data_IF_599276924764
#
_entry.id   IF_599276924764
#
_cell.length_a   1.000
_cell.length_b   1.000
_cell.length_c   1.000
_cell.angle_alpha   90.00
_cell.angle_beta   90.00
_cell.angle_gamma   90.00
#
_symmetry.space_group_name_H-M   'P 1'
#
loop_
_entity.id
_entity.type
_entity.pdbx_description
1 polymer ?
#
# COMPACT_ATOMS: atom_id res chain seq x y z
N UNK A 1 -17.88 -51.00 64.90
CA UNK A 1 -18.41 -49.74 63.70
C UNK A 1 -19.87 -50.66 63.30
N UNK A 2 -20.67 -49.82 64.13
CA UNK A 2 -21.89 -49.77 63.98
C UNK A 2 -22.83 -49.09 62.59
N UNK A 3 -23.77 -49.68 62.35
CA UNK A 3 -24.52 -50.11 61.11
C UNK A 3 -24.74 -48.38 60.53
N UNK A 4 -25.11 -47.58 61.56
CA UNK A 4 -25.14 -45.94 61.31
C UNK A 4 -24.10 -45.39 60.72
N UNK A 5 -22.56 -45.58 60.96
CA UNK A 5 -21.65 -45.35 60.80
C UNK A 5 -21.31 -45.83 59.45
N UNK A 6 -21.40 -47.19 59.08
CA UNK A 6 -21.20 -47.58 57.72
C UNK A 6 -22.18 -47.07 56.32
N UNK A 7 -23.18 -46.15 56.61
CA UNK A 7 -24.30 -45.94 56.23
C UNK A 7 -23.60 -44.66 55.58
N UNK A 8 -23.16 -43.90 56.98
CA UNK A 8 -22.62 -42.33 56.61
C UNK A 8 -21.23 -42.72 55.91
N UNK A 9 -20.68 -43.11 56.29
CA UNK A 9 -19.32 -43.20 55.37
C UNK A 9 -19.87 -43.72 53.44
N UNK A 10 -20.67 -44.30 53.53
CA UNK A 10 -20.90 -44.80 51.91
C UNK A 10 -21.87 -43.75 51.77
N UNK A 11 -22.35 -43.10 52.24
CA UNK A 11 -23.44 -41.79 51.41
C UNK A 11 -22.18 -40.73 51.40
N UNK A 12 -20.81 -40.54 52.07
CA UNK A 12 -19.91 -39.33 51.76
C UNK A 12 -19.36 -39.76 50.71
N UNK A 13 -18.86 -41.24 50.62
CA UNK A 13 -18.02 -41.49 49.66
C UNK A 13 -18.98 -41.40 48.23
N UNK A 14 -20.16 -41.90 48.25
CA UNK A 14 -20.80 -41.49 46.49
C UNK A 14 -21.03 -39.98 46.33
N UNK A 15 -21.08 -38.70 47.42
CA UNK A 15 -20.85 -37.86 47.45
C UNK A 15 -19.41 -36.85 46.77
N UNK A 16 -18.60 -37.84 47.09
CA UNK A 16 -17.18 -37.82 46.70
C UNK A 16 -16.90 -37.84 45.62
N UNK A 17 -17.56 -39.05 45.13
CA UNK A 17 -17.32 -39.88 43.60
C UNK A 17 -18.59 -38.30 42.81
N UNK A 18 -19.46 -38.14 42.96
CA UNK A 18 -20.35 -37.06 42.15
C UNK A 18 -19.60 -35.88 42.09
N UNK A 19 -19.01 -35.42 42.88
CA UNK A 19 -18.13 -34.32 42.92
C UNK A 19 -16.66 -34.79 41.78
N UNK A 20 -16.20 -35.29 42.17
CA UNK A 20 -14.98 -35.91 41.14
C UNK A 20 -15.66 -35.48 39.81
N UNK A 21 -16.43 -36.42 39.51
CA UNK A 21 -16.57 -36.65 38.36
C UNK A 21 -17.20 -34.98 37.81
N UNK A 22 -17.69 -34.08 38.01
CA UNK A 22 -18.15 -33.11 38.15
C UNK A 22 -16.92 -32.33 38.12
N UNK A 23 -16.41 -32.47 38.51
CA UNK A 23 -14.41 -31.32 38.54
C UNK A 23 -13.59 -31.87 37.10
N UNK A 24 -13.53 -33.67 36.96
CA UNK A 24 -13.26 -34.05 35.82
C UNK A 24 -14.14 -33.56 34.65
N UNK A 25 -15.63 -33.14 34.21
CA UNK A 25 -16.13 -32.49 33.08
C UNK A 25 -15.86 -30.99 33.13
N UNK A 26 -15.72 -30.06 34.32
CA UNK A 26 -15.18 -29.10 34.18
C UNK A 26 -13.92 -29.04 33.49
N UNK A 27 -12.82 -29.92 33.96
CA UNK A 27 -11.31 -29.72 33.84
C UNK A 27 -11.57 -29.88 31.95
N UNK A 28 -12.18 -30.70 31.75
CA UNK A 28 -12.50 -31.05 30.52
C UNK A 28 -12.84 -30.11 29.51
N UNK A 29 -13.75 -29.46 29.74
CA UNK A 29 -14.59 -27.94 29.23
C UNK A 29 -13.99 -26.95 29.66
N UNK A 30 -12.92 -26.79 30.44
CA UNK A 30 -11.49 -25.68 30.57
C UNK A 30 -10.35 -25.64 29.49
N UNK A 31 -10.15 -27.02 29.16
CA UNK A 31 -9.07 -27.46 28.39
C UNK A 31 -9.61 -27.28 26.79
N UNK A 32 -10.53 -27.65 26.24
CA UNK A 32 -11.47 -27.18 25.43
C UNK A 32 -11.46 -25.68 25.38
N UNK A 33 -12.05 -24.98 26.23
CA UNK A 33 -11.96 -23.27 26.08
C UNK A 33 -10.48 -22.56 25.76
N UNK A 34 -9.09 -23.29 26.85
CA UNK A 34 -7.69 -23.26 26.41
C UNK A 34 -7.62 -23.34 24.71
N UNK A 35 -7.87 -24.44 24.47
CA UNK A 35 -7.66 -25.16 23.04
C UNK A 35 -8.31 -23.86 22.19
N UNK A 36 -9.69 -23.33 22.17
CA UNK A 36 -10.40 -22.31 21.58
C UNK A 36 -9.72 -21.15 21.35
N UNK A 37 -8.85 -20.54 22.41
CA UNK A 37 -8.75 -18.89 23.01
C UNK A 37 -7.19 -19.58 22.46
N UNK A 38 -6.69 -20.38 22.31
CA UNK A 38 -4.94 -20.68 21.83
C UNK A 38 -5.09 -20.44 20.09
N UNK A 39 -6.12 -21.14 19.15
CA UNK A 39 -6.87 -21.00 17.75
C UNK A 39 -6.57 -19.54 17.35
N UNK A 40 -8.22 -19.31 18.44
CA UNK A 40 -8.22 -17.61 17.94
C UNK A 40 -7.13 -16.71 18.38
N UNK A 41 -6.29 -16.60 19.09
CA UNK A 41 -4.92 -16.12 19.84
C UNK A 41 -4.09 -16.36 17.84
N UNK A 42 -4.02 -17.44 17.46
CA UNK A 42 -2.97 -17.26 16.51
C UNK A 42 -3.60 -16.69 15.34
N UNK A 43 -4.66 -17.25 15.16
CA UNK A 43 -5.75 -16.31 13.86
C UNK A 43 -5.32 -14.76 13.84
N UNK A 44 -5.98 -14.20 15.11
CA UNK A 44 -4.96 -13.21 15.04
C UNK A 44 -4.35 -11.53 15.01
N UNK A 45 -3.15 -13.10 15.24
CA UNK A 45 -1.58 -13.05 14.88
C UNK A 45 -1.52 -13.11 13.44
N UNK A 46 -1.48 -13.86 13.06
CA UNK A 46 -1.24 -14.35 11.62
C UNK A 46 -2.02 -13.50 10.92
N UNK A 47 -3.64 -12.85 11.48
CA UNK A 47 -3.67 -11.51 10.63
C UNK A 47 -2.90 -10.51 10.54
N UNK A 48 -2.79 -10.31 11.79
CA UNK A 48 -1.93 -9.10 12.06
C UNK A 48 -0.36 -9.02 10.95
N UNK A 49 0.19 -10.25 11.14
CA UNK A 49 0.97 -10.19 10.48
C UNK A 49 0.89 -9.93 8.77
N UNK A 50 -0.33 -10.56 8.40
CA UNK A 50 -0.85 -9.95 6.95
C UNK A 50 -0.84 -8.67 6.70
N UNK A 51 -1.66 -7.87 8.02
CA UNK A 51 -1.91 -6.72 7.61
C UNK A 51 -0.47 -5.75 7.26
N UNK A 52 0.49 -6.37 8.63
CA UNK A 52 1.94 -5.55 8.21
C UNK A 52 2.17 -5.76 6.98
N UNK A 53 2.51 -7.22 6.11
CA UNK A 53 2.85 -7.26 5.00
C UNK A 53 2.07 -6.68 4.20
N UNK A 54 0.87 -6.63 4.06
CA UNK A 54 -0.13 -5.16 3.08
C UNK A 54 0.44 -3.88 3.42
N UNK A 55 0.70 -3.35 4.45
CA UNK A 55 1.61 -2.23 4.47
C UNK A 55 2.96 -2.16 4.12
N UNK A 56 3.50 -2.85 4.06
CA UNK A 56 4.61 -2.83 3.66
C UNK A 56 5.03 -2.86 2.48
N UNK A 57 3.84 -4.04 1.41
CA UNK A 57 3.82 -3.48 -0.16
C UNK A 57 3.38 -2.04 -0.40
N UNK A 58 2.28 -1.80 0.30
CA UNK A 58 1.73 -0.25 -0.28
C UNK A 58 2.76 0.70 -0.44
N UNK A 59 3.97 0.64 1.39
CA UNK A 59 4.68 2.03 1.29
C UNK A 59 6.25 1.73 0.36
N UNK A 60 6.46 0.67 -0.12
CA UNK A 60 7.40 0.00 -1.05
C UNK A 60 7.11 0.05 -2.29
N UNK A 61 5.69 0.56 -2.77
CA UNK A 61 4.91 0.82 -4.16
C UNK A 61 5.29 2.33 -3.73
N UNK A 62 4.76 3.28 -2.80
CA UNK A 62 4.43 4.29 -2.67
C UNK A 62 6.45 4.54 -3.24
N UNK A 63 6.80 4.34 -2.20
CA UNK A 63 8.37 4.97 -2.48
C UNK A 63 9.05 4.82 -3.82
N UNK A 64 8.22 3.61 -4.72
CA UNK A 64 9.19 3.36 -5.74
C UNK A 64 8.89 4.36 -6.66
N UNK A 65 7.39 4.46 -6.39
CA UNK A 65 6.45 5.42 -7.53
C UNK A 65 6.61 7.00 -7.39
N UNK A 66 7.00 7.16 -6.28
CA UNK A 66 7.76 8.80 -5.70
C UNK A 66 8.85 9.00 -6.45
N UNK A 67 10.19 7.72 -6.62
CA UNK A 67 11.22 7.88 -6.81
C UNK A 67 11.44 8.27 -8.65
N UNK A 68 10.59 7.44 -9.22
CA UNK A 68 10.53 7.52 -10.18
C UNK A 68 10.01 8.22 -10.80
N UNK A 69 8.86 8.86 -10.26
CA UNK A 69 8.04 10.36 -11.02
C UNK A 69 9.06 11.72 -10.04
N UNK A 70 9.88 11.81 -9.60
CA UNK A 70 10.75 12.62 -9.08
C UNK A 70 11.96 12.80 -10.41
N UNK A 71 12.48 11.59 -10.46
CA UNK A 71 13.43 11.27 -11.67
C UNK A 71 13.11 11.77 -13.26
N UNK A 72 11.70 11.73 -13.21
CA UNK A 72 10.88 12.18 -14.88
C UNK A 72 10.46 13.74 -14.85
N UNK A 73 10.40 14.55 -13.52
CA UNK A 73 10.05 15.63 -12.84
C UNK A 73 11.80 16.28 -13.32
N UNK A 74 12.59 15.73 -12.55
CA UNK A 74 13.66 16.24 -12.48
C UNK A 74 14.63 16.39 -14.25
N UNK A 75 14.35 15.35 -15.49
CA UNK A 75 14.68 15.50 -16.27
C UNK A 75 13.71 16.72 -17.38
N UNK A 76 12.35 16.60 -17.15
CA UNK A 76 11.69 17.44 -17.61
C UNK A 76 11.76 18.78 -17.86
N UNK A 77 12.17 19.60 -16.19
CA UNK A 77 12.85 20.52 -15.54
C UNK A 77 14.25 21.02 -16.64
N UNK A 78 15.20 19.83 -16.56
CA UNK A 78 16.44 19.97 -17.31
C UNK A 78 16.40 20.67 -19.00
N UNK A 79 15.43 19.34 -19.44
CA UNK A 79 14.72 19.52 -21.12
C UNK A 79 14.50 21.10 -21.51
N UNK A 80 13.23 21.90 -20.38
CA UNK A 80 12.94 23.53 -20.50
C UNK A 80 13.89 23.66 -20.59
N UNK A 81 14.55 23.91 -19.60
CA UNK A 81 15.80 24.86 -19.20
C UNK A 81 16.42 24.91 -20.34
N UNK A 82 17.25 23.41 -21.26
CA UNK A 82 17.84 23.62 -22.77
C UNK A 82 16.85 24.34 -23.70
N UNK A 83 15.71 24.29 -23.88
CA UNK A 83 15.06 24.88 -24.75
C UNK A 83 15.15 26.37 -24.39
N UNK A 84 14.67 26.71 -22.96
CA UNK A 84 14.87 28.29 -22.80
C UNK A 84 16.55 28.49 -23.04
N UNK A 85 17.58 28.00 -22.90
CA UNK A 85 18.46 28.16 -23.49
C UNK A 85 18.83 28.16 -24.84
N UNK A 86 18.39 27.00 -25.49
CA UNK A 86 18.54 27.85 -26.79
C UNK A 86 17.77 28.60 -27.90
N UNK A 87 16.49 28.97 -27.28
CA UNK A 87 15.65 30.38 -27.60
C UNK A 87 16.99 31.98 -27.02
N UNK A 88 17.23 31.82 -26.03
CA UNK A 88 17.99 32.51 -25.56
C UNK A 88 19.30 33.35 -26.15
N UNK A 89 19.64 32.16 -26.72
CA UNK A 89 20.98 32.06 -27.81
C UNK A 89 20.85 32.22 -29.18
N UNK A 90 19.48 32.19 -29.86
CA UNK A 90 18.50 32.53 -30.83
C UNK A 90 19.51 31.09 -31.44
N UNK A 91 19.67 30.18 -30.98
CA UNK A 91 20.15 28.80 -31.68
C UNK A 91 19.16 27.99 -32.01
N UNK A 92 18.25 28.37 -33.04
CA UNK A 92 16.89 27.88 -33.48
C UNK A 92 17.15 26.67 -34.66
N UNK A 93 18.70 26.65 -34.92
CA UNK A 93 19.09 24.97 -35.59
C UNK A 93 18.84 23.90 -34.76
N UNK A 94 18.99 23.86 -33.21
CA UNK A 94 18.74 22.98 -32.37
C UNK A 94 16.91 23.13 -31.61
N UNK A 95 16.13 24.46 -32.41
CA UNK A 95 15.06 23.91 -31.46
C UNK A 95 13.96 23.12 -31.42
N UNK A 96 13.64 22.79 -32.60
CA UNK A 96 13.20 21.07 -32.85
C UNK A 96 13.47 20.31 -32.39
N UNK A 97 14.89 19.99 -32.38
CA UNK A 97 15.71 18.55 -31.18
C UNK A 97 15.03 18.77 -30.46
N UNK A 98 15.33 19.58 -29.51
CA UNK A 98 15.05 19.98 -28.05
C UNK A 98 13.85 20.17 -27.70
N UNK A 99 13.01 20.43 -28.43
CA UNK A 99 11.67 20.84 -28.23
C UNK A 99 10.72 18.99 -28.21
N UNK A 100 11.19 18.21 -29.50
CA UNK A 100 10.66 17.13 -29.44
C UNK A 100 11.19 16.15 -28.47
N UNK A 101 12.55 16.22 -27.93
CA UNK A 101 12.91 15.57 -26.80
C UNK A 101 12.36 16.13 -25.72
N UNK A 102 11.99 17.05 -24.97
CA UNK A 102 11.16 17.49 -24.54
C UNK A 102 9.77 16.99 -24.31
N UNK A 103 8.64 17.19 -25.59
CA UNK A 103 7.90 16.50 -25.88
C UNK A 103 7.67 14.92 -25.37
N UNK A 104 8.91 14.28 -25.61
CA UNK A 104 8.78 12.54 -25.79
C UNK A 104 9.28 12.14 -24.00
N UNK A 105 9.77 12.99 -22.77
CA UNK A 105 9.91 12.98 -21.75
C UNK A 105 8.44 13.14 -20.90
N UNK A 106 7.68 14.36 -21.26
CA UNK A 106 6.51 14.54 -21.07
C UNK A 106 5.49 13.60 -21.69
N UNK A 107 5.78 12.98 -21.99
CA UNK A 107 5.07 11.76 -22.53
C UNK A 107 4.91 10.70 -21.88
N UNK A 108 6.25 9.94 -21.64
CA UNK A 108 6.80 9.25 -20.59
C UNK A 108 6.70 9.34 -19.36
N UNK A 109 6.56 10.97 -18.97
CA UNK A 109 6.19 10.89 -17.46
C UNK A 109 4.23 10.82 -17.21
N UNK A 110 3.73 11.32 -18.37
CA UNK A 110 2.29 10.77 -18.26
C UNK A 110 1.85 9.88 -18.26
N UNK A 111 2.45 8.43 -19.03
CA UNK A 111 2.47 7.29 -19.23
C UNK A 111 2.61 6.37 -17.88
N UNK A 112 3.72 6.67 -17.10
CA UNK A 112 3.66 6.98 -15.11
C UNK A 112 3.04 7.27 -15.05
N UNK A 113 2.22 8.47 -14.88
CA UNK A 113 1.61 8.76 -14.15
C UNK A 113 -0.25 8.34 -14.63
N UNK A 114 -0.44 7.85 -15.88
CA UNK A 114 -1.17 7.21 -16.21
C UNK A 114 -2.27 8.40 -16.74
N UNK A 115 -1.89 9.57 -17.08
CA UNK A 115 -2.28 11.14 -17.88
C UNK A 115 -2.65 10.62 -19.01
N UNK A 116 -3.28 10.96 -19.86
CA UNK A 116 -3.64 11.05 -21.14
C UNK A 116 -3.02 13.01 -21.41
N UNK A 117 -1.93 12.84 -22.23
CA UNK A 117 -1.80 14.66 -23.08
C UNK A 117 -2.86 14.85 -24.06
N UNK A 118 -3.66 15.78 -23.47
CA UNK A 118 -4.01 16.51 -25.24
C UNK A 118 -3.05 17.16 -25.71
N UNK A 119 -2.73 17.46 -27.09
CA UNK A 119 -1.96 17.84 -27.66
C UNK A 119 -2.48 19.10 -28.27
N UNK A 120 -1.90 20.51 -27.81
CA UNK A 120 -2.67 21.38 -28.72
C UNK A 120 -3.17 21.26 -29.89
N UNK A 121 -4.50 21.65 -30.70
CA UNK A 121 -4.90 21.89 -32.23
C UNK A 121 -3.80 22.54 -32.59
N UNK A 122 -3.54 21.83 -34.11
CA UNK A 122 -2.83 23.03 -34.99
C UNK A 122 -3.87 24.11 -36.01
N UNK A 123 -5.07 23.77 -35.26
CA UNK A 123 -5.84 25.24 -36.15
C UNK A 123 -5.86 25.61 -34.55
N UNK A 124 -4.88 26.20 -33.42
CA UNK A 124 -5.30 26.62 -32.18
C UNK A 124 -5.10 28.56 -32.67
N UNK A 125 -5.90 29.33 -32.46
CA UNK A 125 -5.61 30.45 -32.39
C UNK A 125 -4.64 31.46 -32.51
N UNK A 126 -3.64 31.14 -31.44
CA UNK A 126 -2.34 31.28 -30.97
C UNK A 126 -1.57 30.93 -32.54
N UNK A 127 -1.51 30.01 -33.18
CA UNK A 127 -0.72 29.88 -34.28
C UNK A 127 -0.97 30.70 -35.70
N UNK A 128 -2.39 31.68 -35.75
CA UNK A 128 -2.62 31.93 -36.49
C UNK A 128 -1.72 33.70 -36.53
N UNK A 129 -1.17 33.66 -35.20
CA UNK A 129 -0.78 35.36 -35.32
C UNK A 129 0.59 35.48 -36.09
N UNK A 130 0.55 36.26 -37.07
CA UNK A 130 1.87 36.89 -37.95
C UNK A 130 2.90 37.00 -37.08
N UNK A 131 3.87 36.31 -37.67
CA UNK A 131 5.28 36.59 -36.80
C UNK A 131 5.76 38.35 -36.95
N UNK A 132 5.76 38.59 -35.73
CA UNK A 132 6.55 40.44 -35.95
C UNK A 132 7.32 40.20 -36.33
N UNK A 133 7.82 40.84 -37.42
CA UNK A 133 8.93 41.51 -38.21
C UNK A 133 9.45 42.11 -37.28
N UNK A 134 10.80 41.81 -36.49
CA UNK A 134 11.53 42.86 -36.09
C UNK A 134 12.38 42.95 -36.79
N UNK A 135 11.90 44.64 -37.00
CA UNK A 135 12.67 45.76 -37.71
C UNK A 135 14.07 46.10 -36.76
N UNK A 136 15.18 45.39 -38.05
CA UNK A 136 16.63 45.57 -37.43
C UNK A 136 17.44 47.02 -36.90
#
# INVERSE_FOLDING_TARGET
MDNSEKNKLSSEIKQLEMKRNRLLEQIKEAEQWEGAAWDSYYAVADHVKALEKKQEIGKNYWDSSQRAIKSHFDFVADQANKVKKVLAKKRYDLLDEEIDKLMNEVRELADVLGIEIDELPLDFPFFALTAEVVDE
#
